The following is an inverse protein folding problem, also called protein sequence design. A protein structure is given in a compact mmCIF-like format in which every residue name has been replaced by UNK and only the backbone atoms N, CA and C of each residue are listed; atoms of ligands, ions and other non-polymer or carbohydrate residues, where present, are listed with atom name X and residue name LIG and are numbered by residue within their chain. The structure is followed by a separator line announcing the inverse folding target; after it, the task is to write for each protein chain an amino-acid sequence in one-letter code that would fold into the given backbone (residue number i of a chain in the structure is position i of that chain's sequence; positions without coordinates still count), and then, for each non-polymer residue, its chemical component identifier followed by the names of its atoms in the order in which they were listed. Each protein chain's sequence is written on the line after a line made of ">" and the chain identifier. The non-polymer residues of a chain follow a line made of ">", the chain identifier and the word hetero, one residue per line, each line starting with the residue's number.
data_IF_405293799651
#
_entry.id   IF_405293799651
#
_cell.length_a   1.000
_cell.length_b   1.000
_cell.length_c   1.000
_cell.angle_alpha   90.00
_cell.angle_beta   90.00
_cell.angle_gamma   90.00
#
_symmetry.space_group_name_H-M   'P 1'
#
loop_
_entity.id
_entity.type
_entity.pdbx_description
1 polymer ?
#
# COMPACT_ATOMS: atom_id res chain seq x y z
N UNK A 1 -0.58 21.20 49.41
CA UNK A 1 0.16 20.38 50.34
C UNK A 1 -0.93 19.45 50.60
N UNK A 2 -1.11 18.04 49.98
CA UNK A 2 0.11 17.09 48.98
C UNK A 2 -0.46 16.19 49.45
N UNK A 3 -0.72 15.25 47.69
CA UNK A 3 -0.86 13.93 47.44
C UNK A 3 -2.03 13.30 47.76
N UNK A 4 -2.22 12.05 46.75
CA UNK A 4 -1.46 11.58 45.55
C UNK A 4 -2.45 10.84 44.97
N UNK A 5 -2.34 10.30 43.66
CA UNK A 5 -2.67 9.55 42.49
C UNK A 5 -2.95 8.61 42.79
N UNK A 6 -4.24 8.12 41.94
CA UNK A 6 -5.08 7.19 41.41
C UNK A 6 -5.46 6.66 40.54
N UNK A 7 -5.52 6.31 39.44
CA UNK A 7 -5.17 4.82 38.40
C UNK A 7 -5.51 5.27 36.91
N UNK A 8 -4.29 5.83 35.96
CA UNK A 8 -4.79 5.54 34.94
C UNK A 8 -4.90 4.26 34.66
N UNK A 9 -5.74 3.98 33.92
CA UNK A 9 -5.89 2.51 32.93
C UNK A 9 -5.66 2.79 31.90
N UNK A 10 -4.67 3.13 31.36
CA UNK A 10 -4.79 2.86 29.75
C UNK A 10 -3.71 1.36 29.46
N UNK A 11 -4.91 0.58 28.64
CA UNK A 11 -4.65 -0.24 28.26
C UNK A 11 -3.35 -0.06 26.78
N UNK A 12 -2.21 -0.62 27.48
CA UNK A 12 -1.36 -0.79 26.36
C UNK A 12 -1.51 -2.17 25.72
N UNK A 13 -1.58 -2.32 24.43
CA UNK A 13 -1.59 -3.20 23.89
C UNK A 13 -0.85 -3.22 22.86
N UNK A 14 0.65 -4.41 23.26
CA UNK A 14 1.58 -4.41 23.13
C UNK A 14 2.36 -4.65 21.59
N UNK A 15 3.28 -4.88 21.53
CA UNK A 15 4.06 -4.89 20.26
C UNK A 15 3.22 -6.20 19.29
N UNK A 16 2.41 -6.29 18.51
CA UNK A 16 1.97 -7.31 17.69
C UNK A 16 3.09 -7.44 16.75
N UNK A 17 3.56 -8.96 16.84
CA UNK A 17 4.70 -9.66 16.10
C UNK A 17 4.58 -9.09 14.51
N UNK A 18 4.43 -8.03 14.05
CA UNK A 18 4.00 -7.90 12.46
C UNK A 18 4.93 -6.65 11.86
N UNK A 19 5.51 -6.52 12.85
CA UNK A 19 7.02 -5.44 12.60
C UNK A 19 7.74 -5.51 11.39
N UNK A 20 8.15 -6.97 11.21
CA UNK A 20 9.09 -7.63 10.47
C UNK A 20 9.35 -7.59 9.06
N UNK A 21 7.97 -7.86 8.45
CA UNK A 21 7.59 -8.10 6.62
C UNK A 21 7.03 -7.37 6.28
N UNK A 22 7.11 -5.81 6.30
CA UNK A 22 6.45 -4.49 5.32
C UNK A 22 7.80 -3.56 5.26
N UNK A 23 8.88 -2.77 6.10
CA UNK A 23 9.47 -2.43 5.79
C UNK A 23 10.79 -2.43 5.07
N UNK A 24 11.26 -3.57 5.10
CA UNK A 24 12.71 -3.92 4.82
C UNK A 24 12.86 -3.90 2.86
N UNK A 25 12.04 -3.83 2.34
CA UNK A 25 11.99 -4.18 0.84
C UNK A 25 11.87 -3.54 -0.47
N UNK A 26 10.75 -2.57 -0.19
CA UNK A 26 10.38 -1.50 -1.13
C UNK A 26 10.07 -0.15 -1.33
N UNK A 27 10.87 0.25 -0.61
CA UNK A 27 11.19 1.95 0.08
C UNK A 27 12.38 2.10 -0.21
N UNK A 28 13.43 1.92 -0.22
CA UNK A 28 14.74 2.04 -0.18
C UNK A 28 15.07 3.56 -1.96
N UNK A 29 14.57 4.49 -1.50
CA UNK A 29 15.17 5.81 -2.30
C UNK A 29 16.69 5.70 -2.98
N UNK A 30 17.22 5.79 -3.44
CA UNK A 30 19.09 5.92 -3.45
C UNK A 30 19.46 7.47 -2.68
N UNK A 31 19.25 8.24 -1.91
CA UNK A 31 19.06 9.57 -1.59
C UNK A 31 19.37 9.22 0.39
N UNK A 32 18.98 7.96 0.48
CA UNK A 32 19.20 7.71 2.25
C UNK A 32 18.46 8.60 3.14
N UNK A 33 17.48 9.48 2.82
CA UNK A 33 16.79 9.99 3.98
C UNK A 33 15.59 9.25 4.50
N UNK A 34 15.08 9.31 5.52
CA UNK A 34 14.54 8.40 6.29
C UNK A 34 13.16 9.55 6.28
N UNK A 35 12.06 9.60 5.29
CA UNK A 35 10.86 10.17 5.81
C UNK A 35 9.84 9.38 6.42
N UNK A 36 9.74 9.61 7.79
CA UNK A 36 8.83 9.04 8.48
C UNK A 36 7.36 9.35 7.81
N UNK A 37 7.02 8.40 7.16
CA UNK A 37 5.53 8.62 6.37
C UNK A 37 4.72 7.35 6.81
N UNK A 38 3.58 8.23 7.78
CA UNK A 38 2.21 7.00 8.34
C UNK A 38 1.75 6.27 7.64
N UNK A 39 0.90 5.34 8.31
CA UNK A 39 0.14 4.28 7.26
C UNK A 39 -0.40 4.20 6.27
N UNK A 40 -1.21 5.46 6.49
CA UNK A 40 -2.38 5.65 5.52
C UNK A 40 -1.79 6.34 4.61
N UNK A 41 -0.70 7.23 4.53
CA UNK A 41 0.03 7.85 3.78
C UNK A 41 0.90 6.78 2.65
N UNK A 42 1.50 5.54 3.23
CA UNK A 42 2.28 4.56 2.69
C UNK A 42 1.09 3.67 1.48
N UNK A 43 0.09 3.29 2.14
CA UNK A 43 -0.56 2.99 1.69
C UNK A 43 -1.38 3.60 0.07
N UNK A 44 -1.74 5.01 0.44
CA UNK A 44 -2.17 6.02 -0.73
C UNK A 44 -0.81 5.99 -1.98
N UNK A 45 0.38 5.81 -1.28
CA UNK A 45 1.93 5.55 -2.51
C UNK A 45 1.71 4.03 -3.00
N UNK A 46 1.15 3.55 -2.06
CA UNK A 46 0.82 2.04 -2.48
C UNK A 46 0.01 1.95 -3.62
N UNK A 47 -1.54 2.43 -3.41
CA UNK A 47 -2.44 2.69 -3.90
C UNK A 47 -2.37 3.22 -5.66
N UNK A 48 -1.76 4.54 -5.42
CA UNK A 48 -1.19 5.12 -6.93
C UNK A 48 -0.16 4.19 -7.64
N UNK A 49 0.79 3.52 -7.11
CA UNK A 49 1.86 2.77 -7.58
C UNK A 49 0.88 1.27 -8.50
N UNK A 50 0.07 1.01 -7.28
CA UNK A 50 -0.29 -0.69 -8.11
C UNK A 50 -1.76 0.09 -9.11
N UNK A 51 -2.16 1.07 -8.85
CA UNK A 51 -2.91 1.68 -10.07
C UNK A 51 -2.18 1.93 -11.90
N UNK A 52 -1.17 3.12 -11.52
CA UNK A 52 0.16 3.14 -12.64
C UNK A 52 1.14 1.72 -13.35
N UNK A 53 0.52 0.54 -12.45
CA UNK A 53 1.40 -0.48 -12.60
C UNK A 53 -0.04 -1.49 -13.28
N UNK A 54 -1.18 -1.56 -12.97
CA UNK A 54 -2.14 -1.63 -13.91
C UNK A 54 -1.95 -1.35 -15.22
N UNK A 55 -2.76 0.17 -15.35
CA UNK A 55 -2.63 0.84 -16.85
C UNK A 55 -1.32 0.79 -17.69
N UNK A 56 -0.43 0.03 -17.53
CA UNK A 56 1.36 -0.17 -17.87
C UNK A 56 0.56 -1.46 -18.13
N UNK A 57 0.47 -2.27 -17.47
CA UNK A 57 0.19 -3.81 -17.75
C UNK A 57 -1.06 -4.00 -19.15
N UNK A 58 -1.77 -3.36 -18.65
CA UNK A 58 -3.02 -2.67 -20.26
C UNK A 58 -2.61 -2.86 -21.34
N UNK A 59 -1.34 -1.53 -20.92
CA UNK A 59 -0.49 -1.08 -22.03
C UNK A 59 0.37 -1.94 -23.11
N UNK A 60 0.69 -2.79 -22.07
CA UNK A 60 1.74 -3.75 -22.56
C UNK A 60 0.90 -5.17 -22.82
N UNK A 61 -0.30 -5.22 -23.21
CA UNK A 61 -0.67 -6.27 -23.68
C UNK A 61 -0.37 -6.19 -25.19
N UNK A 62 -0.64 -4.87 -26.12
CA UNK A 62 -0.47 -5.06 -27.59
C UNK A 62 1.02 -4.91 -27.84
N UNK A 63 1.92 -5.49 -26.83
CA UNK A 63 3.58 -5.95 -27.11
C UNK A 63 3.67 -7.85 -27.02
N UNK A 64 1.87 -8.08 -27.21
CA UNK A 64 1.94 -10.03 -27.13
C UNK A 64 1.88 -10.62 -28.57
N UNK A 65 3.41 -10.90 -28.78
CA UNK A 65 3.37 -11.68 -30.39
C UNK A 65 3.01 -12.91 -30.53
N UNK A 66 3.03 -13.71 -29.73
CA UNK A 66 2.83 -15.01 -29.72
C UNK A 66 1.86 -15.66 -28.29
N UNK A 67 1.23 -17.05 -28.68
CA UNK A 67 0.23 -17.49 -27.32
C UNK A 67 0.79 -17.34 -26.08
N UNK A 68 2.35 -17.92 -25.60
CA UNK A 68 2.84 -17.57 -24.51
C UNK A 68 2.90 -16.02 -23.65
N UNK A 69 3.14 -14.88 -24.83
CA UNK A 69 2.92 -13.68 -24.25
C UNK A 69 1.66 -13.26 -23.73
N UNK A 70 0.98 -13.82 -24.73
CA UNK A 70 -0.34 -13.62 -24.17
C UNK A 70 -0.71 -13.79 -22.77
N UNK A 71 -1.00 -14.73 -22.67
CA UNK A 71 -0.92 -16.22 -21.23
C UNK A 71 -0.27 -14.94 -20.52
N UNK A 72 0.93 -14.35 -20.52
CA UNK A 72 1.86 -14.15 -19.59
C UNK A 72 1.06 -12.29 -19.27
N UNK A 73 0.64 -11.84 -20.48
CA UNK A 73 0.20 -10.69 -20.03
C UNK A 73 -1.10 -10.14 -19.59
N UNK A 74 -2.05 -11.46 -19.84
CA UNK A 74 -3.55 -11.86 -18.99
C UNK A 74 -2.81 -12.10 -17.93
N UNK A 75 -2.33 -12.82 -17.30
CA UNK A 75 -2.07 -12.87 -15.99
C UNK A 75 -1.06 -11.42 -15.22
N UNK A 76 -0.32 -10.94 -15.66
CA UNK A 76 -0.08 -9.71 -15.55
C UNK A 76 -0.83 -8.88 -15.00
N UNK A 77 -2.01 -8.52 -16.05
CA UNK A 77 -3.00 -7.62 -15.80
C UNK A 77 -3.76 -7.57 -14.87
N UNK A 78 -4.07 -9.23 -14.55
CA UNK A 78 -4.80 -9.57 -13.62
C UNK A 78 -4.47 -9.56 -12.00
N UNK A 79 -3.20 -10.11 -11.76
CA UNK A 79 -2.56 -9.79 -10.93
C UNK A 79 -2.41 -8.56 -10.27
N UNK A 80 -2.01 -7.38 -11.38
CA UNK A 80 -2.07 -5.76 -11.12
C UNK A 80 -3.33 -5.49 -10.69
N UNK A 81 -4.49 -6.15 -10.93
CA UNK A 81 -5.78 -5.43 -10.79
C UNK A 81 -6.24 -5.88 -9.45
N UNK A 82 -5.94 -7.42 -8.74
CA UNK A 82 -5.92 -8.00 -8.10
C UNK A 82 -5.41 -6.85 -6.80
N UNK A 83 -4.21 -6.49 -6.52
CA UNK A 83 -3.45 -6.22 -6.08
C UNK A 83 -3.77 -4.17 -6.21
N UNK A 84 -4.51 -3.77 -7.02
CA UNK A 84 -5.08 -2.75 -6.98
C UNK A 84 -6.18 -2.58 -6.25
N UNK A 85 -7.17 -3.60 -6.45
CA UNK A 85 -8.37 -3.57 -6.01
C UNK A 85 -8.75 -3.98 -4.39
N UNK A 86 -7.68 -4.84 -3.57
CA UNK A 86 -6.95 -4.84 -2.07
C UNK A 86 -6.73 -4.23 -1.93
N UNK A 87 -5.62 -3.01 -2.46
CA UNK A 87 -5.30 -1.47 -2.13
C UNK A 87 -6.46 -0.65 -1.72
N UNK A 88 -7.12 -0.50 -2.61
CA UNK A 88 -8.40 -0.02 -2.79
C UNK A 88 -9.33 -0.42 -1.78
N UNK A 89 -9.15 -1.16 -1.39
CA UNK A 89 -10.59 -1.66 -0.65
C UNK A 89 -9.99 -1.61 1.09
N UNK A 90 -8.30 -1.55 1.22
CA UNK A 90 -8.20 -1.03 2.44
C UNK A 90 -8.04 -0.13 2.27
N UNK A 91 -7.88 0.87 1.51
CA UNK A 91 -7.93 2.53 1.90
C UNK A 91 -9.24 3.15 2.18
N UNK A 92 -10.29 2.10 1.50
CA UNK A 92 -11.91 2.10 1.94
C UNK A 92 -12.04 2.36 3.31
N UNK A 93 -11.89 1.09 3.91
CA UNK A 93 -12.05 0.56 5.68
C UNK A 93 -11.09 1.68 6.79
N UNK A 94 -9.87 2.53 5.97
CA UNK A 94 -9.70 3.06 6.30
C UNK A 94 -10.11 4.41 6.94
N UNK A 95 -11.12 4.87 6.06
CA UNK A 95 -11.99 6.14 5.91
C UNK A 95 -10.90 7.12 5.35
N UNK A 96 -9.87 6.80 4.14
CA UNK A 96 -9.50 7.27 3.27
C UNK A 96 -10.03 8.02 1.62
N UNK A 97 -11.10 8.42 2.40
CA UNK A 97 -12.36 8.66 0.83
C UNK A 97 -12.22 9.77 0.02
N UNK A 98 -11.74 10.68 0.56
CA UNK A 98 -11.62 12.30 -0.17
C UNK A 98 -10.18 12.11 -0.60
N UNK A 99 -9.40 11.25 -0.17
CA UNK A 99 -7.56 11.51 -0.46
C UNK A 99 -7.81 10.74 -2.03
N UNK A 100 -8.84 10.18 -2.65
CA UNK A 100 -9.14 9.08 -3.26
C UNK A 100 -8.99 10.05 -4.89
N UNK A 101 -9.54 11.27 -4.86
CA UNK A 101 -10.00 12.52 -5.96
C UNK A 101 -9.15 13.01 -6.68
N UNK A 102 -7.62 12.70 -5.57
CA UNK A 102 -7.37 14.24 -5.71
C UNK A 102 -5.30 13.07 -6.60
N UNK A 103 -5.88 11.72 -6.52
CA UNK A 103 -4.81 10.47 -6.71
C UNK A 103 -5.59 10.30 -8.50
N UNK A 104 -6.48 10.19 -8.86
CA UNK A 104 -7.58 10.15 -9.86
C UNK A 104 -7.14 10.78 -11.15
#
# INVERSE_FOLDING_TARGET
>A
MDGNAAFRHTYIKGPGIFKKLSALKLFYDEDGQQEVYNESDCLLKCLKQAREDWLTAVENFDQAENDDMIDYYIYNMKACQIRYNYLLKRAKELGLRNDFYEAQ
#
